data_IF_730955136822
#
_entry.id   IF_730955136822
#
_cell.length_a   1.000
_cell.length_b   1.000
_cell.length_c   1.000
_cell.angle_alpha   90.00
_cell.angle_beta   90.00
_cell.angle_gamma   90.00
#
_symmetry.space_group_name_H-M   'P 1'
#
loop_
_entity.id
_entity.type
_entity.pdbx_description
1 polymer ?
#
# COMPACT_ATOMS: atom_id res chain seq x y z
N UNK A 1 19.47 -3.20 -1.73
CA UNK A 1 18.86 -2.07 -2.41
C UNK A 1 19.53 -1.91 -3.39
N UNK A 2 19.09 -1.32 -4.46
CA UNK A 2 18.88 -0.96 -6.21
C UNK A 2 18.78 0.08 -6.79
N UNK A 3 19.62 1.03 -7.47
CA UNK A 3 19.30 2.03 -8.28
C UNK A 3 19.42 1.93 -9.58
N UNK A 4 18.35 1.17 -10.42
CA UNK A 4 18.03 1.43 -11.82
C UNK A 4 17.23 2.39 -12.29
N UNK A 5 17.46 2.38 -13.70
CA UNK A 5 16.55 3.11 -14.80
C UNK A 5 15.49 1.52 -15.39
N UNK A 6 14.87 1.87 -14.80
CA UNK A 6 13.37 0.94 -14.91
C UNK A 6 12.87 0.98 -16.31
N UNK A 7 12.48 0.20 -17.31
CA UNK A 7 11.76 0.27 -18.09
C UNK A 7 10.46 0.83 -17.93
N UNK A 8 9.22 0.80 -18.26
CA UNK A 8 7.95 1.28 -17.97
C UNK A 8 7.25 0.38 -19.70
N UNK A 9 6.78 -0.70 -18.82
CA UNK A 9 6.41 -2.21 -19.70
C UNK A 9 4.72 -1.68 -19.94
N UNK A 10 4.21 -1.03 -18.87
CA UNK A 10 2.05 -0.12 -19.28
C UNK A 10 2.14 0.33 -18.14
N UNK A 11 1.10 1.87 -18.63
CA UNK A 11 0.58 2.67 -18.04
C UNK A 11 -0.62 2.65 -17.92
N UNK A 12 -1.33 2.52 -16.88
CA UNK A 12 -3.01 2.49 -17.12
C UNK A 12 -3.51 3.37 -16.35
N UNK A 13 -4.50 4.31 -16.63
CA UNK A 13 -5.41 4.66 -16.07
C UNK A 13 -6.53 3.77 -15.27
N UNK A 14 -6.68 3.40 -13.62
CA UNK A 14 -7.13 2.39 -13.36
C UNK A 14 -8.44 3.39 -12.90
N UNK A 15 -8.74 4.11 -12.02
CA UNK A 15 -9.76 5.19 -12.17
C UNK A 15 -8.57 6.22 -12.60
N UNK A 16 -9.95 7.37 -12.40
CA UNK A 16 -9.58 8.96 -13.16
C UNK A 16 -8.24 9.68 -12.12
N UNK A 17 -7.11 9.87 -12.57
CA UNK A 17 -6.40 10.48 -11.82
C UNK A 17 -5.49 9.30 -11.04
N UNK A 18 -5.72 8.22 -10.73
CA UNK A 18 -4.92 6.97 -10.60
C UNK A 18 -4.41 6.27 -11.35
N UNK A 19 -3.21 6.19 -11.33
CA UNK A 19 -2.37 5.35 -12.37
C UNK A 19 -1.57 4.01 -11.88
N UNK A 20 -1.75 3.09 -12.54
CA UNK A 20 -1.17 1.42 -12.37
C UNK A 20 0.50 1.63 -13.55
N UNK A 21 1.04 1.62 -12.77
CA UNK A 21 2.34 1.51 -13.70
C UNK A 21 3.28 0.22 -13.45
N UNK A 22 3.31 -1.06 -14.57
CA UNK A 22 4.18 -1.70 -14.60
C UNK A 22 5.88 -1.81 -15.28
N UNK A 23 6.89 -1.82 -14.36
CA UNK A 23 7.81 -1.62 -14.01
C UNK A 23 8.77 -3.06 -14.61
N UNK A 24 9.87 -2.96 -15.40
CA UNK A 24 10.56 -4.13 -15.90
C UNK A 24 11.48 -3.61 -14.33
N UNK A 25 12.08 -4.65 -12.95
CA UNK A 25 12.59 -4.26 -12.07
C UNK A 25 13.11 -5.43 -11.45
N UNK A 26 13.73 -6.21 -12.16
CA UNK A 26 14.29 -7.72 -11.39
C UNK A 26 15.04 -7.81 -10.27
N UNK A 27 15.60 -6.96 -10.14
CA UNK A 27 16.37 -6.55 -8.86
C UNK A 27 15.64 -6.65 -7.46
N UNK A 28 14.66 -5.46 -8.09
CA UNK A 28 13.72 -4.80 -7.13
C UNK A 28 12.57 -6.22 -6.85
N UNK A 29 12.10 -6.82 -7.48
CA UNK A 29 10.75 -7.89 -7.60
C UNK A 29 11.39 -8.76 -7.08
N UNK A 30 12.77 -9.48 -6.90
CA UNK A 30 13.18 -10.59 -5.90
C UNK A 30 13.60 -9.89 -4.74
N UNK A 31 13.76 -8.72 -4.44
CA UNK A 31 14.21 -9.03 -2.90
C UNK A 31 12.97 -8.02 -1.95
N UNK A 32 11.79 -7.43 -3.05
CA UNK A 32 10.56 -6.97 -2.41
C UNK A 32 9.81 -7.49 -1.32
N UNK A 33 9.32 -6.92 -0.45
CA UNK A 33 8.42 -7.60 0.64
C UNK A 33 7.22 -6.72 0.21
N UNK A 34 5.58 -7.51 0.80
CA UNK A 34 4.84 -6.35 1.13
C UNK A 34 5.04 -5.48 2.06
N UNK A 35 4.48 -3.69 1.70
CA UNK A 35 4.58 -3.02 2.65
C UNK A 35 5.53 -1.62 2.25
N UNK A 36 7.12 -2.66 1.74
CA UNK A 36 7.74 -1.58 1.03
C UNK A 36 7.78 -1.26 -0.23
N UNK A 37 8.80 0.00 -0.48
CA UNK A 37 8.57 1.30 -1.19
C UNK A 37 9.84 1.43 -2.13
N UNK A 38 9.48 1.94 -3.47
CA UNK A 38 10.56 2.53 -4.31
C UNK A 38 10.74 4.25 -3.95
N UNK A 39 11.71 4.76 -3.65
CA UNK A 39 12.05 6.33 -3.98
C UNK A 39 11.71 6.28 -6.05
N UNK A 40 11.29 6.99 -6.54
CA UNK A 40 11.53 7.48 -8.25
C UNK A 40 11.41 8.68 -7.85
N UNK A 41 12.10 8.93 -9.32
CA UNK A 41 12.93 10.69 -9.73
C UNK A 41 12.31 10.85 -10.60
N UNK A 42 10.85 11.98 -10.26
CA UNK A 42 10.00 12.34 -11.35
C UNK A 42 10.65 14.06 -11.97
N UNK A 43 11.36 13.64 -12.76
CA UNK A 43 11.62 14.75 -13.83
C UNK A 43 12.91 15.27 -13.06
N UNK A 44 13.45 16.33 -13.97
CA UNK A 44 14.12 17.24 -13.62
C UNK A 44 14.00 18.86 -12.95
N UNK A 45 12.59 19.24 -12.53
CA UNK A 45 12.00 20.14 -11.69
C UNK A 45 11.83 19.49 -10.61
N UNK A 46 11.49 18.64 -10.52
CA UNK A 46 11.33 17.77 -8.88
C UNK A 46 12.71 17.71 -8.51
N UNK A 47 13.38 18.29 -6.98
CA UNK A 47 14.74 18.26 -6.56
C UNK A 47 14.55 16.37 -5.87
N UNK A 48 13.41 16.48 -5.13
CA UNK A 48 13.21 15.01 -4.15
C UNK A 48 12.38 14.14 -4.80
N UNK A 49 13.06 12.96 -4.73
CA UNK A 49 12.14 11.50 -5.30
C UNK A 49 10.90 11.65 -4.78
N UNK A 50 9.97 10.65 -5.20
CA UNK A 50 8.64 10.49 -4.43
C UNK A 50 8.81 8.96 -3.39
N UNK A 51 8.07 8.40 -3.06
CA UNK A 51 7.78 7.41 -2.19
C UNK A 51 6.59 6.76 -2.98
N UNK A 52 6.81 5.22 -3.64
CA UNK A 52 5.59 4.79 -3.81
C UNK A 52 5.61 3.34 -3.21
N UNK A 53 4.62 3.08 -2.50
CA UNK A 53 4.61 1.43 -2.34
C UNK A 53 4.77 0.12 -3.41
N UNK A 54 5.24 -1.04 -3.41
CA UNK A 54 5.48 -1.72 -4.15
C UNK A 54 3.94 -2.52 -4.41
N UNK A 55 2.98 -2.23 -5.33
CA UNK A 55 1.57 -2.78 -5.07
C UNK A 55 1.52 -3.89 -5.80
N UNK A 56 2.32 -4.53 -6.39
CA UNK A 56 2.28 -6.32 -7.08
C UNK A 56 3.79 -6.24 -7.64
N UNK A 57 3.65 -7.60 -7.59
CA UNK A 57 4.91 -8.23 -8.04
C UNK A 57 4.46 -9.24 -9.11
N UNK A 58 5.04 -9.78 -10.37
CA UNK A 58 4.93 -10.44 -11.58
C UNK A 58 5.86 -10.87 -11.76
N UNK A 59 6.28 -11.69 -11.48
CA UNK A 59 8.17 -12.64 -12.06
C UNK A 59 9.27 -11.42 -11.83
N UNK A 60 9.25 -10.85 -13.35
CA UNK A 60 10.52 -9.67 -12.75
C UNK A 60 10.25 -8.22 -13.23
N UNK A 61 8.48 -8.14 -13.17
CA UNK A 61 7.89 -6.72 -12.97
C UNK A 61 7.51 -6.76 -11.47
N UNK A 62 7.49 -5.21 -11.32
CA UNK A 62 7.24 -4.57 -9.92
C UNK A 62 5.82 -3.40 -11.05
N UNK A 63 4.74 -3.24 -9.93
CA UNK A 63 3.37 -2.23 -10.05
C UNK A 63 3.72 -1.27 -9.15
N UNK A 64 3.87 -0.38 -9.24
CA UNK A 64 3.02 1.04 -8.67
C UNK A 64 2.00 1.73 -8.86
N UNK A 65 1.12 1.68 -7.98
CA UNK A 65 -0.15 2.47 -7.31
C UNK A 65 0.29 3.99 -7.37
N UNK A 66 -0.56 5.02 -8.16
CA UNK A 66 0.03 6.41 -7.92
C UNK A 66 -0.94 6.98 -8.08
N UNK A 67 -1.19 8.24 -7.55
CA UNK A 67 -2.12 9.57 -8.11
C UNK A 67 -2.09 10.51 -8.00
N UNK A 68 -2.24 11.08 -8.62
CA UNK A 68 -1.59 12.67 -9.12
C UNK A 68 -2.82 13.88 -8.52
N UNK A 69 -1.55 14.27 -7.70
CA UNK A 69 -1.75 14.96 -6.10
C UNK A 69 -0.93 16.11 -6.55
N UNK A 70 0.72 16.40 -7.48
CA UNK A 70 1.18 17.73 -7.66
C UNK A 70 2.00 17.14 -8.89
N UNK A 71 3.18 18.39 -8.82
CA UNK A 71 4.05 18.13 -9.97
C UNK A 71 4.67 17.08 -10.35
N UNK A 72 5.46 16.55 -9.33
CA UNK A 72 6.14 15.06 -9.70
C UNK A 72 5.16 14.66 -10.02
N UNK A 73 3.89 13.58 -9.44
CA UNK A 73 2.56 12.97 -9.88
C UNK A 73 2.43 13.26 -11.37
N UNK A 74 2.02 14.77 -11.52
CA UNK A 74 1.69 15.03 -12.83
C UNK A 74 2.89 14.76 -13.71
N UNK A 75 4.22 14.96 -13.76
CA UNK A 75 5.01 14.75 -14.66
C UNK A 75 5.05 13.07 -14.78
N UNK A 76 4.80 12.12 -13.88
CA UNK A 76 4.57 10.69 -14.23
C UNK A 76 3.45 10.55 -14.69
N UNK A 77 2.64 10.91 -14.93
CA UNK A 77 1.55 10.73 -15.58
C UNK A 77 1.24 10.58 -16.49
N UNK A 78 2.01 11.73 -17.24
CA UNK A 78 1.86 11.80 -18.63
C UNK A 78 3.34 10.39 -19.12
N UNK A 79 4.15 9.79 -18.61
CA UNK A 79 4.60 8.70 -18.90
C UNK A 79 3.92 7.84 -20.02
N UNK A 80 4.67 7.37 -20.88
CA UNK A 80 4.51 6.20 -21.38
C UNK A 80 5.32 5.02 -21.70
N UNK A 81 4.20 3.66 -22.42
CA UNK A 81 4.79 2.46 -22.26
C UNK A 81 6.70 2.48 -23.05
N UNK A 82 7.58 2.37 -22.94
CA UNK A 82 8.92 2.68 -23.37
C UNK A 82 9.30 3.13 -22.93
N UNK A 83 9.23 4.09 -21.66
CA UNK A 83 10.09 5.03 -21.43
C UNK A 83 10.72 4.33 -20.37
N UNK A 84 11.60 5.04 -19.33
CA UNK A 84 12.41 5.02 -18.24
C UNK A 84 12.18 4.91 -17.19
N UNK A 85 12.08 5.02 -16.03
CA UNK A 85 11.93 6.03 -14.56
C UNK A 85 13.43 5.36 -13.71
N UNK A 86 13.72 6.51 -13.15
CA UNK A 86 15.47 6.64 -12.30
C UNK A 86 14.25 5.84 -10.78
N UNK A 87 14.61 5.04 -10.61
CA UNK A 87 14.07 4.19 -9.16
C UNK A 87 15.02 3.89 -8.54
N UNK A 88 14.76 3.42 -7.37
CA UNK A 88 15.71 2.94 -6.08
C UNK A 88 14.91 2.11 -4.84
N UNK A 89 15.66 0.99 -4.69
CA UNK A 89 14.73 0.22 -3.51
C UNK A 89 15.27 -1.01 -3.83
N UNK A 90 14.59 -2.22 -2.80
CA UNK A 90 13.13 -2.04 -2.17
C UNK A 90 13.79 -1.47 -1.09
N UNK A 91 12.94 -0.58 -0.24
CA UNK A 91 13.13 0.29 0.72
C UNK A 91 12.14 0.02 2.00
N UNK A 92 12.47 0.43 3.12
CA UNK A 92 11.62 0.53 4.57
C UNK A 92 11.46 -1.54 5.24
N UNK A 93 10.55 -1.47 6.19
CA UNK A 93 10.31 -2.51 6.67
C UNK A 93 8.68 -2.83 6.22
N UNK A 94 8.26 -4.08 5.57
CA UNK A 94 7.33 -4.20 5.35
C UNK A 94 6.46 -4.94 6.57
N UNK A 95 5.46 -5.59 5.95
CA UNK A 95 4.58 -5.99 6.63
C UNK A 95 4.81 -7.19 7.33
N UNK A 96 4.50 -8.14 8.53
CA UNK A 96 5.16 -9.38 8.58
C UNK A 96 3.73 -10.50 9.22
N UNK A 97 3.40 -11.43 7.79
CA UNK A 97 2.63 -11.97 8.54
C UNK A 97 2.91 -13.29 9.56
N UNK A 98 2.50 -13.29 11.05
CA UNK A 98 2.56 -14.66 11.79
C UNK A 98 2.61 -15.35 11.18
N UNK A 99 3.31 -16.62 10.88
CA UNK A 99 2.98 -17.97 9.88
C UNK A 99 1.91 -19.15 11.01
N UNK A 100 1.62 -19.02 11.57
CA UNK A 100 0.12 -19.18 12.56
C UNK A 100 -0.67 -19.02 12.65
N UNK A 101 -0.83 -17.13 11.60
CA UNK A 101 -1.89 -17.10 11.12
C UNK A 101 -2.75 -17.46 10.11
N UNK A 102 -3.91 -17.58 9.79
CA UNK A 102 -4.62 -18.30 9.07
C UNK A 102 -5.93 -17.51 8.32
N UNK A 103 -6.46 -16.46 8.86
CA UNK A 103 -7.59 -15.66 8.47
C UNK A 103 -6.57 -13.94 9.04
N UNK A 104 -6.72 -13.07 7.79
CA UNK A 104 -6.13 -11.63 7.77
C UNK A 104 -7.01 -10.61 7.52
N UNK A 105 -6.89 -9.53 7.94
CA UNK A 105 -8.23 -8.75 7.43
C UNK A 105 -7.60 -7.67 7.32
N UNK A 106 -7.56 -6.95 6.13
CA UNK A 106 -6.66 -5.83 5.76
C UNK A 106 -7.59 -4.46 5.54
N UNK A 107 -7.05 -3.48 5.85
CA UNK A 107 -8.01 -2.37 6.04
C UNK A 107 -7.59 -1.35 5.25
N UNK A 108 -8.07 -0.84 4.04
CA UNK A 108 -7.69 0.46 3.39
C UNK A 108 -8.46 1.55 2.99
N UNK A 109 -7.87 2.81 3.34
CA UNK A 109 -8.41 3.98 2.99
C UNK A 109 -7.82 4.44 1.99
N UNK A 110 -8.69 4.72 0.64
CA UNK A 110 -8.35 5.49 -0.10
C UNK A 110 -6.76 4.68 -0.41
N UNK A 111 -5.78 5.35 -0.89
CA UNK A 111 -4.42 5.06 -1.72
C UNK A 111 -3.96 4.21 -0.69
N UNK A 112 -4.46 3.71 0.42
CA UNK A 112 -3.94 2.46 1.14
C UNK A 112 -4.05 1.28 0.94
N UNK A 113 -4.82 1.29 -0.40
CA UNK A 113 -5.25 -0.05 -1.08
C UNK A 113 -3.10 -0.77 -1.81
N UNK A 114 -2.75 0.37 -2.02
CA UNK A 114 -1.24 0.24 -2.99
C UNK A 114 -0.04 -0.61 -2.23
N UNK A 115 0.17 -0.44 -0.83
CA UNK A 115 0.99 -1.46 -0.78
C UNK A 115 0.24 -3.09 0.38
N UNK A 116 -1.58 -2.63 0.35
CA UNK A 116 -2.16 -3.79 0.59
C UNK A 116 -2.33 -4.53 -0.09
N UNK A 117 -2.40 -4.52 -1.51
CA UNK A 117 -2.63 -5.44 -2.69
C UNK A 117 -1.66 -6.58 -2.42
N UNK A 118 -0.58 -6.17 -2.29
CA UNK A 118 0.65 -6.83 -2.34
C UNK A 118 0.81 -7.95 -1.14
N UNK A 119 0.81 -7.49 -0.35
CA UNK A 119 0.21 -8.25 0.75
C UNK A 119 -0.51 -9.00 1.11
N UNK A 120 -1.97 -8.80 0.40
CA UNK A 120 -2.99 -9.79 0.30
C UNK A 120 -2.77 -10.76 -1.13
N UNK A 121 -1.93 -10.59 -2.00
CA UNK A 121 -1.02 -11.38 -2.72
C UNK A 121 -0.47 -12.97 -2.52
N UNK A 122 0.49 -11.98 -1.25
CA UNK A 122 1.56 -13.43 -1.05
C UNK A 122 0.82 -13.80 0.21
N UNK A 123 -0.46 -13.16 0.99
CA UNK A 123 -1.07 -14.37 2.08
C UNK A 123 -1.48 -15.21 1.37
N UNK A 124 -2.47 -14.83 -0.17
CA UNK A 124 -2.88 -15.68 -0.48
C UNK A 124 -2.50 -17.23 -1.08
N UNK A 125 -1.19 -16.38 -1.29
CA UNK A 125 -0.02 -17.89 -2.39
C UNK A 125 0.47 -18.25 -0.96
N UNK A 126 0.21 -18.05 0.03
CA UNK A 126 0.34 -18.77 0.91
C UNK A 126 -0.61 -19.77 1.92
N UNK A 127 -1.68 -19.47 1.41
CA UNK A 127 -2.80 -20.37 1.78
C UNK A 127 -3.82 -19.90 2.61
N UNK A 128 -3.83 -18.16 2.58
CA UNK A 128 -4.23 -17.47 4.15
C UNK A 128 -5.87 -17.49 3.70
N UNK A 129 -6.68 -17.33 4.67
CA UNK A 129 -7.76 -16.52 4.27
C UNK A 129 -7.64 -15.20 4.05
N UNK A 130 -8.11 -14.08 3.04
CA UNK A 130 -7.99 -12.76 3.11
C UNK A 130 -8.93 -12.04 3.17
N UNK A 131 -9.07 -11.37 4.22
CA UNK A 131 -10.56 -10.60 4.14
C UNK A 131 -10.53 -8.89 3.67
N UNK A 132 -10.62 -8.09 2.54
CA UNK A 132 -10.14 -6.83 2.61
C UNK A 132 -11.54 -6.07 2.77
N UNK A 133 -11.17 -4.95 3.42
CA UNK A 133 -12.28 -3.56 3.99
C UNK A 133 -11.35 -2.52 2.61
N UNK A 134 -12.07 -2.42 1.83
CA UNK A 134 -11.64 -1.14 1.03
C UNK A 134 -12.51 0.04 1.29
N UNK A 135 -11.93 0.90 1.45
CA UNK A 135 -12.67 2.19 1.64
C UNK A 135 -12.19 3.52 1.00
N UNK A 136 -13.03 3.93 0.13
CA UNK A 136 -13.04 5.22 -0.05
C UNK A 136 -14.18 6.32 -0.32
N UNK A 137 -14.39 7.83 -0.83
CA UNK A 137 -15.39 8.64 -1.05
C UNK A 137 -16.31 7.97 -1.27
N UNK A 138 -16.47 7.71 -2.51
CA UNK A 138 -17.07 7.52 -3.92
C UNK A 138 -17.20 6.51 -4.53
N UNK A 139 -17.37 5.70 -5.23
CA UNK A 139 -17.92 4.87 -5.74
C UNK A 139 -16.24 4.33 -6.69
N UNK A 140 -16.58 5.84 -7.88
CA UNK A 140 -15.17 6.58 -8.71
C UNK A 140 -14.12 6.14 -7.88
N UNK A 141 -14.14 6.58 -6.85
CA UNK A 141 -12.23 6.07 -6.29
C UNK A 141 -12.32 4.97 -5.39
N UNK A 142 -13.14 3.99 -5.76
CA UNK A 142 -12.76 2.53 -4.95
C UNK A 142 -11.76 1.95 -6.01
N UNK A 143 -10.99 1.14 -6.24
CA UNK A 143 -9.66 0.80 -6.59
C UNK A 143 -10.29 -0.62 -6.29
N UNK A 144 -10.38 -1.04 -8.02
CA UNK A 144 -10.72 -2.44 -8.51
C UNK A 144 -10.03 -3.56 -8.19
N UNK A 145 -10.11 -4.11 -7.03
CA UNK A 145 -8.95 -5.70 -6.59
C UNK A 145 -8.91 -6.38 -7.59
N UNK A 146 -10.69 -7.10 -7.92
CA UNK A 146 -10.49 -8.10 -8.86
C UNK A 146 -10.46 -7.70 -10.21
N UNK A 147 -10.17 -6.75 -10.59
CA UNK A 147 -9.82 -6.24 -11.82
C UNK A 147 -8.94 -7.16 -13.30
N UNK A 148 -9.95 -7.07 -14.28
CA UNK A 148 -9.56 -7.78 -15.04
C UNK A 148 -7.95 -7.96 -15.45
N UNK A 149 -7.69 -9.05 -16.09
CA UNK A 149 -5.99 -9.34 -16.29
C UNK A 149 -5.33 -7.44 -17.29
N UNK A 150 -5.72 -6.97 -17.63
CA UNK A 150 -5.52 -5.39 -18.29
C UNK A 150 -4.81 -4.50 -17.21
N UNK A 151 -5.62 -4.37 -16.33
CA UNK A 151 -4.99 -3.80 -14.80
C UNK A 151 -3.81 -4.53 -14.10
N UNK A 152 -3.79 -5.79 -13.90
CA UNK A 152 -2.42 -6.48 -13.69
C UNK A 152 -2.52 -7.91 -14.26
N UNK A 153 -1.14 -7.77 -14.72
CA UNK A 153 -0.61 -8.81 -15.03
C UNK A 153 -0.47 -10.59 -14.71
N UNK A 154 -1.21 -10.35 -13.64
CA UNK A 154 -1.01 -11.62 -12.84
C UNK A 154 -3.00 -11.90 -12.90
N UNK A 155 -3.31 -12.70 -12.75
CA UNK A 155 -4.60 -13.60 -12.92
C UNK A 155 -5.64 -12.67 -11.57
N UNK A 156 -6.61 -13.02 -11.45
CA UNK A 156 -7.66 -12.57 -10.41
C UNK A 156 -6.99 -13.48 -8.88
N UNK A 157 -7.26 -12.48 -7.70
CA UNK A 157 -7.03 -12.87 -6.77
C UNK A 157 -7.66 -14.24 -7.03
N UNK A 158 -7.47 -15.83 -5.52
CA UNK A 158 -7.86 -17.08 -5.27
C UNK A 158 -9.15 -16.87 -4.83
N UNK A 159 -10.13 -17.37 -4.61
CA UNK A 159 -11.44 -17.44 -3.75
C UNK A 159 -11.26 -17.49 -2.50
N UNK A 160 -9.90 -17.58 -1.83
CA UNK A 160 -9.60 -17.03 -0.31
C UNK A 160 -9.42 -15.82 -0.03
N UNK A 161 -9.91 -14.69 -1.09
CA UNK A 161 -9.89 -13.68 -1.05
C UNK A 161 -11.27 -12.83 -1.16
N UNK A 162 -11.80 -12.38 -0.17
CA UNK A 162 -12.78 -11.36 -0.07
C UNK A 162 -12.93 -10.26 -0.37
N UNK A 163 -13.09 -9.58 -0.92
CA UNK A 163 -13.68 -7.94 -0.60
C UNK A 163 -14.21 -7.03 -0.38
N UNK A 164 -14.77 -6.14 0.32
CA UNK A 164 -16.37 -5.49 0.81
C UNK A 164 -15.76 -4.01 0.50
N UNK A 165 -16.39 -3.63 0.11
CA UNK A 165 -16.61 -1.81 0.01
C UNK A 165 -17.08 -1.20 0.54
N UNK A 166 -16.39 -0.36 1.20
CA UNK A 166 -17.26 1.07 1.47
C UNK A 166 -16.98 2.11 0.89
N UNK A 167 -18.35 3.37 1.16
CA UNK A 167 -18.28 4.42 0.74
C UNK A 167 -18.56 5.81 1.31
N UNK A 168 -18.42 6.85 1.71
CA UNK A 168 -18.80 7.46 2.77
C UNK A 168 -20.36 8.07 2.40
N UNK A 169 -20.43 8.00 0.98
CA UNK A 169 -21.76 8.33 0.20
C UNK A 169 -22.78 7.15 0.31
N UNK A 170 -21.87 5.77 0.40
CA UNK A 170 -22.87 5.18 -0.15
C UNK A 170 -23.61 4.55 -1.48
N UNK A 171 -22.50 5.19 -2.14
CA UNK A 171 -22.53 5.00 -3.76
C UNK A 171 -22.33 3.22 -4.32
N UNK A 172 -21.26 2.75 -3.26
CA UNK A 172 -20.82 1.51 -3.55
C UNK A 172 -20.61 0.86 -2.00
N UNK A 173 -21.13 -0.87 -1.93
CA UNK A 173 -20.88 -1.51 -0.66
C UNK A 173 -21.88 -0.76 0.33
N UNK A 174 -20.71 -0.89 1.43
CA UNK A 174 -21.61 -0.41 3.25
C UNK A 174 -21.38 1.33 2.62
N UNK A 175 -22.32 2.09 2.91
CA UNK A 175 -22.43 3.63 3.36
C UNK A 175 -21.82 3.66 4.88
N UNK A 176 -20.39 4.17 4.99
CA UNK A 176 -19.99 4.66 6.08
C UNK A 176 -18.09 4.56 5.98
N UNK A 177 -17.75 4.95 6.78
CA UNK A 177 -15.99 4.75 6.95
C UNK A 177 -15.82 3.16 6.78
N UNK A 178 -14.68 2.40 6.09
CA UNK A 178 -14.15 1.58 6.47
C UNK A 178 -13.84 0.78 7.70
N UNK A 179 -13.81 1.87 8.67
CA UNK A 179 -13.45 1.55 10.06
C UNK A 179 -14.87 0.94 10.48
N UNK A 180 -15.88 1.52 10.57
CA UNK A 180 -17.13 0.91 10.76
C UNK A 180 -17.60 -0.44 10.77
N UNK A 181 -16.65 -0.82 9.65
CA UNK A 181 -17.38 -2.68 9.09
C UNK A 181 -16.15 -3.37 9.82
N UNK A 182 -14.92 -2.87 10.44
CA UNK A 182 -13.65 -3.68 10.98
C UNK A 182 -14.72 -4.60 12.00
N UNK A 183 -15.41 -4.47 12.71
CA UNK A 183 -16.15 -5.32 14.34
C UNK A 183 -16.90 -6.64 13.35
N UNK A 184 -17.44 -6.09 12.32
CA UNK A 184 -17.88 -7.36 12.09
C UNK A 184 -17.51 -8.40 10.88
N UNK A 185 -16.24 -7.98 10.84
CA UNK A 185 -15.04 -9.00 10.48
C UNK A 185 -13.98 -9.56 10.97
N UNK A 186 -13.79 -8.62 12.14
CA UNK A 186 -12.33 -9.47 13.38
C UNK A 186 -13.20 -10.87 14.34
N UNK A 187 -14.49 -11.80 14.05
CA UNK A 187 -14.28 -12.77 14.28
C UNK A 187 -13.89 -13.80 13.86
N UNK A 188 -12.76 -14.39 14.06
CA UNK A 188 -11.82 -15.51 13.68
C UNK A 188 -10.70 -14.85 13.03
N UNK A 189 -10.96 -13.66 13.01
CA UNK A 189 -9.11 -12.86 12.50
C UNK A 189 -8.29 -12.83 13.41
N UNK A 190 -7.11 -13.47 12.96
CA UNK A 190 -5.20 -14.06 13.81
C UNK A 190 -4.57 -12.81 13.56
N UNK A 191 -5.10 -11.90 12.86
CA UNK A 191 -3.72 -10.31 12.38
C UNK A 191 -5.17 -9.73 11.65
N UNK A 192 -4.44 -8.19 12.29
CA UNK A 192 -5.16 -6.98 11.20
C UNK A 192 -4.03 -5.96 10.48
N UNK A 193 -3.93 -5.61 9.38
CA UNK A 193 -3.34 -4.75 8.65
C UNK A 193 -3.82 -3.89 7.98
N UNK A 194 -3.29 -2.37 8.08
CA UNK A 194 -4.02 -1.19 7.76
C UNK A 194 -3.32 -0.45 6.87
N UNK A 195 -3.49 0.31 5.79
CA UNK A 195 -3.16 1.73 5.37
C UNK A 195 -3.79 2.42 4.97
N UNK A 196 -4.13 3.70 5.31
CA UNK A 196 -4.49 4.91 4.76
C UNK A 196 -4.48 6.07 5.54
N UNK A 197 -5.84 7.04 6.14
CA UNK A 197 -5.30 8.20 6.99
C UNK A 197 -5.22 8.43 7.99
N UNK A 198 -4.26 9.18 8.56
CA UNK A 198 -4.10 9.49 10.00
C UNK A 198 -5.56 8.79 11.06
N UNK A 199 -6.31 9.89 10.30
CA UNK A 199 -7.84 9.85 11.26
C UNK A 199 -7.95 8.15 11.63
N UNK A 200 -8.27 7.06 10.23
CA UNK A 200 -8.58 6.29 10.49
C UNK A 200 -7.83 5.52 11.60
N UNK A 201 -6.34 5.71 11.77
CA UNK A 201 -5.71 4.99 12.65
C UNK A 201 -5.81 5.53 14.04
N UNK A 202 -6.72 6.78 14.23
CA UNK A 202 -6.69 7.29 15.80
C UNK A 202 -8.24 6.65 15.77
N UNK A 203 -8.93 6.07 14.91
CA UNK A 203 -10.40 5.72 15.11
C UNK A 203 -10.01 3.95 15.59
N UNK A 204 -9.51 3.44 14.91
CA UNK A 204 -8.91 2.08 15.08
C UNK A 204 -8.26 1.82 16.53
N UNK A 205 -7.08 2.79 16.95
CA UNK A 205 -6.35 2.46 18.03
C UNK A 205 -7.46 2.95 19.34
N UNK A 206 -8.53 3.57 19.30
CA UNK A 206 -9.62 3.47 20.16
C UNK A 206 -10.39 2.58 20.43
N UNK A 207 -10.90 1.39 19.65
CA UNK A 207 -11.43 0.37 19.61
C UNK A 207 -11.15 -0.99 20.37
N UNK A 208 -11.74 -0.78 20.93
CA UNK A 208 -11.63 -2.60 21.94
C UNK A 208 -11.97 -3.48 21.25
N UNK A 209 -12.11 -3.76 20.22
CA UNK A 209 -12.00 -5.24 19.81
C UNK A 209 -10.36 -5.18 19.22
N UNK A 210 -9.68 -4.20 19.19
CA UNK A 210 -8.37 -4.56 18.27
C UNK A 210 -7.46 -4.32 19.09
N UNK A 211 -7.91 -4.31 20.86
CA UNK A 211 -7.05 -3.84 21.76
C UNK A 211 -5.74 -5.00 22.34
N UNK A 212 -6.53 -6.26 21.63
CA UNK A 212 -5.64 -7.75 21.69
C UNK A 212 -5.34 -8.29 20.79
N UNK A 213 -5.56 -7.57 19.61
CA UNK A 213 -5.29 -8.42 18.37
C UNK A 213 -3.68 -7.79 17.51
N UNK A 214 -2.94 -8.46 16.84
CA UNK A 214 -1.86 -7.84 16.46
C UNK A 214 -2.47 -7.18 15.15
N UNK A 215 -2.08 -5.61 14.98
CA UNK A 215 -2.30 -5.30 14.00
C UNK A 215 -1.13 -4.46 14.07
N UNK A 216 -1.13 -4.00 12.81
CA UNK A 216 0.05 -3.61 11.88
C UNK A 216 -0.52 -2.00 10.89
N UNK A 217 0.59 -0.97 10.62
CA UNK A 217 -0.19 0.07 10.06
C UNK A 217 1.02 0.64 9.34
N UNK A 218 0.61 0.68 7.84
CA UNK A 218 1.58 1.10 7.32
C UNK A 218 1.28 3.01 7.27
N UNK A 219 2.22 3.71 7.62
CA UNK A 219 2.63 5.23 7.67
C UNK A 219 2.88 5.91 6.38
N UNK A 220 1.85 6.52 5.90
CA UNK A 220 2.08 7.76 4.99
C UNK A 220 2.80 8.55 5.55
N UNK A 221 3.70 9.04 4.93
CA UNK A 221 5.13 10.12 5.19
C UNK A 221 5.80 10.67 4.64
N UNK A 222 5.85 12.21 4.43
CA UNK A 222 6.47 12.66 3.34
C UNK A 222 8.20 12.21 3.66
N UNK A 223 8.37 12.06 2.28
CA UNK A 223 9.70 11.50 2.95
C UNK A 223 10.76 12.29 1.42
N UNK A 224 12.25 12.84 2.00
CA UNK A 224 13.06 13.35 1.04
C UNK A 224 14.04 12.09 0.44
N UNK A 225 14.98 11.69 1.51
CA UNK A 225 16.10 10.97 1.09
C UNK A 225 15.34 9.04 1.16
N UNK A 226 14.67 8.95 1.56
CA UNK A 226 14.18 7.25 1.26
C UNK A 226 15.25 6.13 2.35
N UNK A 227 15.94 6.97 2.90
CA UNK A 227 17.42 5.94 3.49
C UNK A 227 17.55 6.45 4.75
N UNK A 228 16.88 7.39 5.64
CA UNK A 228 17.29 7.60 7.32
C UNK A 228 18.10 8.34 7.29
N UNK A 229 18.88 9.18 5.69
CA UNK A 229 19.63 9.72 6.55
C UNK A 229 19.37 11.55 6.47
N UNK A 230 18.47 12.35 6.12
CA UNK A 230 17.65 13.13 6.22
C UNK A 230 16.73 13.56 7.46
N UNK A 231 16.41 12.57 8.11
CA UNK A 231 15.40 12.27 9.15
C UNK A 231 14.21 13.36 8.57
N UNK A 232 13.81 13.82 7.55
CA UNK A 232 12.77 14.31 7.39
C UNK A 232 11.32 13.40 7.49
N UNK A 233 11.78 12.18 7.87
CA UNK A 233 10.37 11.26 7.99
C UNK A 233 10.24 10.99 9.30
N UNK A 234 10.90 11.56 10.48
CA UNK A 234 10.94 11.16 12.05
C UNK A 234 9.68 11.55 12.29
N UNK A 235 8.88 10.89 13.02
CA UNK A 235 7.94 10.25 13.65
C UNK A 235 8.11 10.06 15.01
N UNK A 236 7.00 10.40 16.43
CA UNK A 236 7.58 9.91 17.78
C UNK A 236 6.79 8.53 18.24
N UNK A 237 7.32 7.60 18.32
CA UNK A 237 6.51 6.63 19.22
C UNK A 237 7.10 6.35 20.33
N UNK A 238 6.20 5.43 20.83
CA UNK A 238 6.52 5.12 22.18
C UNK A 238 7.94 4.38 22.77
N UNK A 239 8.67 4.09 21.99
CA UNK A 239 9.84 3.91 21.77
C UNK A 239 10.79 4.93 21.95
N UNK A 240 10.31 5.60 21.55
CA UNK A 240 11.29 7.09 20.85
C UNK A 240 11.05 7.25 19.71
N UNK A 241 12.25 8.01 19.18
CA UNK A 241 12.04 8.56 17.73
C UNK A 241 12.15 7.80 16.65
N UNK A 242 11.42 7.23 15.42
CA UNK A 242 11.76 6.35 14.46
C UNK A 242 11.71 7.16 13.08
N UNK A 243 12.82 6.49 12.16
CA UNK A 243 12.63 7.36 10.60
C UNK A 243 11.33 6.03 9.66
N UNK A 244 10.73 6.90 9.33
CA UNK A 244 9.49 5.84 8.56
C UNK A 244 10.22 5.67 7.27
N UNK A 245 11.19 5.90 6.73
CA UNK A 245 11.65 5.51 5.75
C UNK A 245 13.01 4.05 5.87
N UNK A 246 13.08 3.98 7.63
CA UNK A 246 14.34 3.01 7.54
C UNK A 246 13.62 2.23 8.68
N UNK A 247 12.85 2.88 9.56
CA UNK A 247 12.41 1.34 10.85
C UNK A 247 10.77 1.24 10.74
N UNK A 248 10.41 2.03 9.24
CA UNK A 248 8.85 1.38 8.97
C UNK A 248 8.97 1.61 7.39
N UNK A 249 8.20 1.44 6.58
CA UNK A 249 6.88 2.58 7.02
C UNK A 249 5.97 1.35 7.78
N UNK A 250 5.80 0.42 8.12
CA UNK A 250 5.30 -0.76 8.91
C UNK A 250 5.64 -0.94 10.13
N UNK A 251 4.66 -0.31 11.36
CA UNK A 251 4.50 -0.31 12.72
C UNK A 251 3.62 -1.21 13.69
N UNK A 252 3.57 -1.60 14.54
CA UNK A 252 3.05 -2.10 15.45
C UNK A 252 1.94 -0.89 15.21
N UNK A 253 0.76 -1.23 15.58
CA UNK A 253 -0.69 0.12 16.37
C UNK A 253 0.11 0.32 17.33
N UNK A 254 -0.24 -0.47 18.54
CA UNK A 254 0.45 0.25 19.77
C UNK A 254 1.76 0.58 20.55
N UNK A 255 2.75 0.67 19.21
CA UNK A 255 3.95 1.52 18.98
C UNK A 255 3.73 2.98 18.41
N UNK A 256 2.91 3.62 17.80
CA UNK A 256 2.77 4.73 17.71
C UNK A 256 2.10 5.44 18.72
N UNK A 257 2.25 6.77 18.76
CA UNK A 257 1.72 7.67 19.40
C UNK A 257 0.92 8.31 17.84
N UNK A 258 -0.54 8.27 18.32
CA UNK A 258 -1.73 8.86 17.51
C UNK A 258 -2.59 9.66 17.95
#
# INVERSE_FOLDING_TARGET
MNQLKSPILSVVEAIKGIYLFHLEAPEIAQEAKPGQFVMVRCGKETILPRPFSVHSINGKEIALLLSVVGKGTGWLSLKKKGETLDIFGPLGNGYTINPKSKNLLLVAGGMGIAPLRFLAEKAAEEGKKVTVINGARTRECIMPLNAPQRLYNKGMLPASFQCVNATEDGSEGFKGLATQLIPHYLKNIDQVFACGPAAMYKTMSKMPELKDKDVQLSLEIMMGCGTGVCYGCTIKTKRGLKQVCKDGPVFGMREIQL
#
